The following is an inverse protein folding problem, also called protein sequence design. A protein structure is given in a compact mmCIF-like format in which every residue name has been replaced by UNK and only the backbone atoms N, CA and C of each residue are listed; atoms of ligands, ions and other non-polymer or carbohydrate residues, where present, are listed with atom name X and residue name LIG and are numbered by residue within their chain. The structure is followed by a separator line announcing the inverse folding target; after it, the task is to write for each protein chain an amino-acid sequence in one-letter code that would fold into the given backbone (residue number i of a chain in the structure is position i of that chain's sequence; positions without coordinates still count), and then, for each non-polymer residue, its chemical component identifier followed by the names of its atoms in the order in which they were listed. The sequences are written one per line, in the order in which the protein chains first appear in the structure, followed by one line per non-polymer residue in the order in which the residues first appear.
data_IF_130019432169
#
_entry.id   IF_130019432169
#
_cell.length_a   1.000
_cell.length_b   1.000
_cell.length_c   1.000
_cell.angle_alpha   90.00
_cell.angle_beta   90.00
_cell.angle_gamma   90.00
#
_symmetry.space_group_name_H-M   'P 1'
#
loop_
_entity.id
_entity.type
_entity.pdbx_description
1 polymer ?
#
# COMPACT_ATOMS: atom_id res chain seq x y z
N UNK A 1 -15.55 4.68 -12.00
CA UNK A 1 -14.90 3.21 -13.44
C UNK A 1 -13.97 3.47 -13.77
N UNK A 2 -13.67 2.16 -13.67
CA UNK A 2 -11.57 2.04 -14.10
C UNK A 2 -11.70 2.09 -16.14
N UNK A 3 -10.58 2.42 -15.99
CA UNK A 3 -10.23 2.35 -17.48
C UNK A 3 -9.27 0.87 -17.66
N UNK A 4 -9.92 0.28 -18.22
CA UNK A 4 -9.87 -1.38 -18.74
C UNK A 4 -8.78 -1.28 -20.29
N UNK A 5 -7.36 -1.66 -20.43
CA UNK A 5 -7.23 -2.00 -21.74
C UNK A 5 -6.88 -3.36 -22.12
N UNK A 6 -8.15 -3.84 -22.92
CA UNK A 6 -8.36 -5.16 -23.25
C UNK A 6 -7.33 -6.27 -23.40
N UNK A 7 -7.85 -7.01 -22.95
CA UNK A 7 -6.12 -8.05 -22.33
C UNK A 7 -5.11 -7.91 -21.76
N UNK A 8 -5.33 -7.13 -20.85
CA UNK A 8 -4.70 -6.88 -19.52
C UNK A 8 -5.14 -6.63 -18.52
N UNK A 9 -5.91 -8.04 -17.70
CA UNK A 9 -6.44 -7.71 -16.34
C UNK A 9 -5.41 -7.10 -15.32
N UNK A 10 -4.89 -5.99 -15.50
CA UNK A 10 -4.29 -5.36 -14.49
C UNK A 10 -4.76 -5.49 -12.77
N UNK A 11 -4.08 -6.27 -12.21
CA UNK A 11 -5.01 -6.63 -10.65
C UNK A 11 -4.28 -5.81 -10.01
N UNK A 12 -3.55 -5.17 -9.91
CA UNK A 12 -2.35 -4.44 -9.08
C UNK A 12 -2.14 -3.03 -9.64
N UNK A 13 -1.85 -2.14 -8.44
CA UNK A 13 -2.17 -0.53 -8.83
C UNK A 13 -0.73 -0.20 -8.10
N UNK A 14 0.29 0.66 -8.74
CA UNK A 14 1.64 1.04 -7.67
C UNK A 14 0.88 2.37 -7.46
N UNK A 15 0.71 2.56 -6.22
CA UNK A 15 0.67 4.15 -5.76
C UNK A 15 2.12 4.70 -5.22
N UNK A 16 3.12 5.55 -5.55
CA UNK A 16 4.22 6.12 -5.24
C UNK A 16 3.92 7.59 -5.23
N UNK A 17 4.70 8.26 -3.92
CA UNK A 17 4.25 9.31 -3.71
C UNK A 17 4.92 10.28 -4.97
N UNK A 18 5.35 11.45 -5.14
CA UNK A 18 5.71 12.50 -5.66
C UNK A 18 6.92 12.67 -5.66
N UNK A 19 8.19 12.48 -4.43
CA UNK A 19 9.53 12.79 -3.92
C UNK A 19 9.76 10.92 -4.08
N UNK A 20 9.16 9.97 -4.42
CA UNK A 20 9.61 8.68 -4.43
C UNK A 20 9.95 8.39 -5.91
N UNK A 21 11.12 8.03 -5.93
CA UNK A 21 12.03 7.61 -7.44
C UNK A 21 12.29 6.43 -7.72
N UNK A 22 12.80 5.43 -9.00
CA UNK A 22 12.56 4.55 -9.08
C UNK A 22 14.50 4.82 -9.08
N UNK A 23 15.07 3.83 -8.68
CA UNK A 23 16.73 3.80 -8.24
C UNK A 23 17.20 2.32 -9.02
N UNK A 24 16.42 1.36 -9.31
CA UNK A 24 17.31 0.04 -9.66
C UNK A 24 16.43 -0.39 -10.82
N UNK A 25 17.03 -0.10 -12.62
CA UNK A 25 16.37 -0.23 -13.79
C UNK A 25 17.32 -1.31 -14.21
N UNK A 26 18.11 -2.27 -13.66
CA UNK A 26 18.40 -3.24 -14.19
C UNK A 26 17.96 -4.12 -14.83
N UNK A 27 18.24 -4.65 -16.24
CA UNK A 27 17.20 -5.51 -17.48
C UNK A 27 17.39 -6.92 -16.44
N UNK A 28 18.46 -7.86 -16.18
CA UNK A 28 19.18 -8.21 -15.76
C UNK A 28 18.77 -8.68 -13.58
N UNK A 29 18.08 -7.36 -13.11
CA UNK A 29 17.78 -7.88 -11.84
C UNK A 29 16.25 -8.19 -11.83
N UNK A 30 16.17 -8.88 -10.52
CA UNK A 30 14.92 -9.59 -10.20
C UNK A 30 14.03 -8.29 -10.31
N UNK A 31 12.85 -8.41 -10.91
CA UNK A 31 11.71 -7.58 -10.86
C UNK A 31 10.79 -7.60 -9.54
N UNK A 32 11.32 -6.63 -8.53
CA UNK A 32 10.77 -6.86 -7.26
C UNK A 32 8.88 -6.37 -7.28
N UNK A 33 8.64 -6.02 -7.70
CA UNK A 33 7.04 -5.77 -8.31
C UNK A 33 6.26 -7.34 -8.66
N UNK A 34 7.28 -7.85 -9.49
CA UNK A 34 6.51 -9.05 -10.09
C UNK A 34 6.92 -10.35 -9.20
N UNK A 35 7.84 -10.37 -8.29
CA UNK A 35 8.43 -10.94 -7.10
C UNK A 35 7.73 -10.64 -6.04
N UNK A 36 7.16 -9.71 -5.39
CA UNK A 36 6.05 -9.35 -4.77
C UNK A 36 5.16 -9.67 -4.79
N UNK A 37 4.10 -9.35 -6.00
CA UNK A 37 2.86 -9.71 -6.60
C UNK A 37 2.88 -11.94 -6.44
N UNK A 38 3.99 -12.22 -7.16
CA UNK A 38 3.91 -13.62 -7.00
C UNK A 38 3.95 -14.35 -5.36
N UNK A 39 4.67 -13.73 -4.40
CA UNK A 39 5.14 -13.97 -3.25
C UNK A 39 3.20 -13.98 -2.32
N UNK A 40 3.28 -13.26 -2.32
CA UNK A 40 2.13 -12.63 -1.78
C UNK A 40 1.04 -12.76 -2.25
N UNK A 41 0.43 -12.03 -3.24
CA UNK A 41 -0.36 -11.32 -4.14
C UNK A 41 -1.56 -12.81 -4.73
N UNK A 42 -1.01 -14.44 -4.68
CA UNK A 42 -1.56 -16.01 -4.67
C UNK A 42 -2.99 -15.61 -3.71
N UNK A 43 -2.64 -14.89 -2.74
CA UNK A 43 -3.51 -15.33 -1.78
C UNK A 43 -4.97 -14.14 -1.86
N UNK A 44 -6.37 -14.19 -2.11
CA UNK A 44 -7.32 -13.34 -2.55
C UNK A 44 -7.48 -12.37 -1.30
N UNK A 45 -7.46 -13.15 -0.32
CA UNK A 45 -7.81 -12.11 0.88
C UNK A 45 -6.31 -10.74 1.23
N UNK A 46 -5.46 -11.13 0.21
CA UNK A 46 -4.15 -9.69 0.54
C UNK A 46 -4.60 -8.83 -0.59
N UNK A 47 -4.95 -7.92 -0.04
CA UNK A 47 -5.35 -6.23 -0.93
C UNK A 47 -4.39 -5.24 -1.17
N UNK A 48 -3.74 -5.37 0.22
CA UNK A 48 -2.73 -3.76 0.02
C UNK A 48 -1.13 -4.51 0.62
N UNK A 49 0.11 -4.19 -0.13
CA UNK A 49 1.10 -4.47 0.13
C UNK A 49 2.15 -3.67 0.68
N UNK A 50 2.47 -3.24 1.65
CA UNK A 50 3.10 -1.49 2.10
C UNK A 50 4.30 -2.12 3.13
N UNK A 51 5.52 -1.19 3.15
CA UNK A 51 6.62 -1.49 3.73
C UNK A 51 6.45 -1.19 5.14
N UNK A 52 7.23 -1.88 5.80
CA UNK A 52 7.25 -1.44 7.35
C UNK A 52 8.17 -0.12 7.50
N UNK A 53 7.78 0.44 8.55
CA UNK A 53 9.07 1.61 8.77
C UNK A 53 10.56 0.83 9.69
N UNK A 54 11.26 1.06 8.77
CA UNK A 54 12.94 0.39 9.26
C UNK A 54 12.94 1.08 11.29
N UNK A 55 12.38 2.27 10.80
CA UNK A 55 12.37 3.22 12.58
C UNK A 55 11.45 2.67 13.38
N UNK A 56 10.25 2.18 13.20
CA UNK A 56 8.98 1.98 13.58
C UNK A 56 8.30 3.27 14.33
N UNK A 57 9.01 4.59 13.43
CA UNK A 57 9.45 5.95 13.94
C UNK A 57 9.25 6.60 13.25
N UNK A 58 8.71 7.48 12.56
CA UNK A 58 8.81 8.89 11.46
C UNK A 58 8.22 10.06 12.80
N UNK A 59 9.44 10.51 12.86
CA UNK A 59 9.40 11.54 13.49
C UNK A 59 8.79 11.23 15.34
N UNK A 60 7.27 12.10 15.65
CA UNK A 60 6.87 12.00 16.82
C UNK A 60 5.46 10.67 16.38
N UNK A 61 5.39 9.93 15.54
CA UNK A 61 4.66 9.17 15.05
C UNK A 61 4.91 8.33 15.14
N UNK A 62 4.03 7.06 16.07
CA UNK A 62 3.88 5.69 16.25
C UNK A 62 3.82 4.56 14.95
N UNK A 63 4.84 5.25 13.91
CA UNK A 63 4.36 4.38 12.77
C UNK A 63 4.98 3.26 11.99
N UNK A 64 3.92 2.60 11.67
CA UNK A 64 4.12 0.86 11.65
C UNK A 64 4.56 0.95 10.10
N UNK A 65 3.94 1.38 8.89
CA UNK A 65 4.27 1.82 7.79
C UNK A 65 4.73 3.20 6.62
N UNK A 66 5.38 3.08 5.85
CA UNK A 66 5.48 3.76 5.26
C UNK A 66 4.54 3.64 4.43
N UNK A 67 3.72 4.93 4.00
CA UNK A 67 2.51 4.41 2.75
C UNK A 67 3.12 5.60 1.42
N UNK A 68 4.33 5.80 1.43
CA UNK A 68 4.76 6.71 0.15
C UNK A 68 4.61 5.56 -1.32
N UNK A 69 5.04 4.34 -0.79
CA UNK A 69 5.08 3.41 -1.84
C UNK A 69 3.99 1.90 -1.87
N UNK A 70 2.59 1.77 -2.24
CA UNK A 70 1.88 1.11 -1.84
C UNK A 70 1.22 0.64 -3.15
N UNK A 71 1.45 -1.47 -3.07
CA UNK A 71 0.75 -2.12 -3.78
C UNK A 71 -0.90 -2.31 -3.37
N UNK A 72 -1.81 -1.92 -4.30
CA UNK A 72 -3.08 -1.73 -4.08
C UNK A 72 -4.09 -3.07 -5.06
N UNK A 73 -4.59 -3.87 -4.89
CA UNK A 73 -5.08 -4.80 -5.08
C UNK A 73 -6.27 -3.88 -6.21
N UNK A 74 -6.81 -4.27 -7.66
CA UNK A 74 -8.01 -4.07 -7.99
C UNK A 74 -9.01 -4.78 -7.30
N UNK A 75 -9.75 -4.69 -6.45
CA UNK A 75 -10.85 -5.13 -6.08
C UNK A 75 -12.15 -4.17 -5.68
N UNK A 76 -12.83 -4.54 -4.92
CA UNK A 76 -14.34 -4.19 -4.40
C UNK A 76 -13.59 -3.67 -3.40
N UNK A 77 -13.03 -4.55 -2.45
CA UNK A 77 -12.28 -4.13 -1.16
C UNK A 77 -11.87 -3.17 -1.14
N UNK A 78 -10.66 -3.06 -1.93
CA UNK A 78 -10.12 -1.76 -1.82
C UNK A 78 -10.36 -0.25 -2.66
N UNK A 79 -11.69 -0.37 -3.70
CA UNK A 79 -12.26 0.43 -3.87
C UNK A 79 -12.61 1.00 -2.78
N UNK A 80 -13.41 0.18 -1.91
CA UNK A 80 -14.27 0.72 -0.56
C UNK A 80 -13.24 1.22 0.35
N UNK A 81 -12.14 0.40 0.92
CA UNK A 81 -11.25 0.88 1.53
C UNK A 81 -10.54 2.10 1.38
N UNK A 82 -10.40 2.54 0.33
CA UNK A 82 -9.71 3.82 -0.07
C UNK A 82 -10.79 4.90 -0.56
N UNK A 83 -12.11 4.49 -0.30
CA UNK A 83 -13.23 5.90 -0.13
C UNK A 83 -13.45 5.70 1.40
N UNK A 84 -13.06 4.75 2.00
CA UNK A 84 -13.22 4.95 3.67
C UNK A 84 -11.86 5.91 3.99
N UNK A 85 -10.96 5.56 3.79
CA UNK A 85 -9.67 6.52 3.93
C UNK A 85 -9.59 7.81 3.46
N UNK A 86 -9.99 8.51 2.13
CA UNK A 86 -10.34 9.79 1.59
C UNK A 86 -11.40 10.28 2.52
N UNK A 87 -12.35 9.96 2.99
CA UNK A 87 -13.29 10.16 3.46
C UNK A 87 -13.40 10.49 5.43
N UNK A 88 -12.83 9.90 5.77
CA UNK A 88 -12.33 9.73 7.53
C UNK A 88 -12.23 11.35 7.61
N UNK A 89 -12.70 11.80 8.59
CA UNK A 89 -12.79 12.98 9.45
C UNK A 89 -11.88 13.51 10.10
N UNK A 90 -10.60 12.65 10.12
CA UNK A 90 -10.22 12.66 10.94
C UNK A 90 -8.30 13.11 9.97
N UNK A 91 -8.59 13.43 8.64
CA UNK A 91 -7.72 13.83 7.54
C UNK A 91 -8.40 15.66 7.92
N UNK A 92 -9.45 15.85 7.98
CA UNK A 92 -9.97 17.40 8.06
C UNK A 92 -9.56 17.73 9.58
N UNK A 93 -9.14 17.30 10.45
CA UNK A 93 -8.67 17.63 11.62
C UNK A 93 -7.14 17.68 11.68
N UNK A 94 -6.73 17.42 10.88
CA UNK A 94 -4.93 17.72 10.23
C UNK A 94 -4.16 17.00 10.68
N UNK A 95 -4.54 15.83 10.27
CA UNK A 95 -3.82 14.09 10.07
C UNK A 95 -3.50 13.78 9.05
N UNK A 96 -2.10 13.37 8.81
CA UNK A 96 -1.63 13.11 7.54
C UNK A 96 -2.43 11.55 6.69
N UNK A 97 -2.11 11.43 5.62
CA UNK A 97 -3.03 10.40 4.80
C UNK A 97 -2.45 9.09 5.64
N UNK A 98 -0.84 9.03 5.68
CA UNK A 98 -0.27 8.19 6.59
C UNK A 98 -0.94 8.11 7.81
N UNK A 99 -1.14 8.87 8.73
CA UNK A 99 -1.63 8.57 10.04
C UNK A 99 -3.17 8.12 10.07
N UNK A 100 -3.76 8.67 9.53
CA UNK A 100 -5.24 7.84 9.06
C UNK A 100 -4.90 6.60 8.50
N UNK A 101 -4.36 6.09 7.52
CA UNK A 101 -4.28 5.05 6.95
C UNK A 101 -3.89 3.99 8.22
N UNK A 102 -2.42 3.92 9.15
CA UNK A 102 -2.51 3.44 10.46
C UNK A 102 -3.26 3.25 11.52
N UNK A 103 -4.21 4.22 11.60
CA UNK A 103 -5.21 4.09 12.38
C UNK A 103 -6.07 2.89 12.05
N UNK A 104 -6.83 3.23 10.42
CA UNK A 104 -7.93 2.45 9.97
C UNK A 104 -7.05 0.92 9.69
N UNK A 105 -5.94 0.74 9.83
CA UNK A 105 -5.57 -0.71 10.22
C UNK A 105 -5.26 -0.84 11.61
N UNK A 106 -5.05 -0.35 12.50
CA UNK A 106 -4.93 -0.51 13.69
C UNK A 106 -6.45 -1.02 14.39
N UNK A 107 -7.40 -0.14 13.92
CA UNK A 107 -9.27 -0.43 14.03
C UNK A 107 -9.87 -1.46 13.34
N UNK A 108 -8.53 -2.47 12.34
CA UNK A 108 -9.20 -3.07 11.85
C UNK A 108 -10.63 -3.07 11.04
N UNK A 109 -10.06 -1.49 10.34
CA UNK A 109 -11.42 -1.03 9.77
C UNK A 109 -11.79 -2.26 7.77
N UNK A 110 -12.80 -2.64 7.75
CA UNK A 110 -13.06 -3.34 7.05
C UNK A 110 -12.42 -4.93 6.94
N UNK A 111 -11.22 -5.18 8.00
CA UNK A 111 -10.47 -6.64 8.19
C UNK A 111 -9.20 -5.77 7.66
N UNK A 112 -9.06 -4.28 7.82
CA UNK A 112 -7.33 -4.52 6.99
C UNK A 112 -6.33 -4.82 7.53
N UNK A 113 -6.26 -5.72 8.89
CA UNK A 113 -5.44 -6.73 9.52
C UNK A 113 -5.00 -7.65 8.74
N UNK A 114 -5.92 -8.53 8.34
CA UNK A 114 -5.75 -9.15 7.16
C UNK A 114 -5.89 -9.28 6.05
N UNK A 115 -6.34 -8.18 5.25
CA UNK A 115 -6.23 -7.42 4.30
C UNK A 115 -4.40 -7.01 3.75
N UNK A 116 -3.89 -6.34 4.75
CA UNK A 116 -2.45 -6.15 4.23
C UNK A 116 -1.12 -6.95 4.44
N UNK A 117 -0.87 -6.81 3.82
CA UNK A 117 0.76 -7.11 3.73
C UNK A 117 1.86 -6.37 4.36
N UNK A 118 2.38 -6.46 5.42
CA UNK A 118 3.52 -5.53 5.65
C UNK A 118 4.96 -6.18 5.48
N UNK A 119 5.02 -5.21 4.33
CA UNK A 119 6.92 -6.20 3.87
C UNK A 119 7.86 -5.47 4.59
N UNK A 120 8.93 -6.38 4.99
CA UNK A 120 10.10 -6.19 5.24
C UNK A 120 10.64 -4.75 5.11
N UNK A 121 11.02 -4.17 5.82
CA UNK A 121 11.99 -2.53 5.64
C UNK A 121 12.13 -2.83 4.31
N UNK A 122 12.65 -1.71 3.99
CA UNK A 122 13.32 -1.80 2.17
C UNK A 122 13.22 -2.27 1.26
N UNK A 123 11.91 -2.65 1.18
CA UNK A 123 10.98 -3.85 0.21
C UNK A 123 10.91 -2.75 -0.48
N UNK A 124 10.34 -2.08 -0.90
CA UNK A 124 9.72 -1.13 -1.65
C UNK A 124 9.57 0.19 -1.79
N UNK A 125 9.76 0.55 -0.28
CA UNK A 125 10.44 1.89 0.20
C UNK A 125 11.24 1.65 0.93
N UNK A 126 12.97 2.38 0.80
CA UNK A 126 14.17 2.46 1.56
C UNK A 126 14.38 3.61 2.40
#
# INVERSE_FOLDING_TARGET
HWVSRGGLAEQWVLWIGADAIFVDFDEFADDVLRRLISQHGRDPKVQVMVTRDPHGRAGNSLSMFNADVILLRRSEWTARFLQRWWDDPRMKEGRTDQEVLELLYVEDVLGAAEAFVLLPPTTLNS
#
